data_IF_730430988864
#
_entry.id   IF_730430988864
#
_cell.length_a   1.000
_cell.length_b   1.000
_cell.length_c   1.000
_cell.angle_alpha   90.00
_cell.angle_beta   90.00
_cell.angle_gamma   90.00
#
_symmetry.space_group_name_H-M   'P 1'
#
loop_
_entity.id
_entity.type
_entity.pdbx_description
1 polymer ?
#
# COMPACT_ATOMS: atom_id res chain seq x y z
N UNK A 1 19.78 -4.45 32.33
CA UNK A 1 18.64 -5.77 31.81
C UNK A 1 17.49 -5.72 30.44
N UNK A 2 17.03 -4.39 30.71
CA UNK A 2 15.80 -4.22 30.22
C UNK A 2 16.17 -3.58 28.52
N UNK A 3 17.06 -2.87 28.24
CA UNK A 3 17.37 -2.31 26.79
C UNK A 3 17.35 -3.62 25.70
N UNK A 4 17.79 -4.80 26.14
CA UNK A 4 17.33 -5.94 24.96
C UNK A 4 16.43 -6.35 24.69
N UNK A 5 15.16 -6.80 25.63
CA UNK A 5 13.95 -6.94 25.70
C UNK A 5 13.21 -5.84 24.46
N UNK A 6 13.37 -4.99 24.91
CA UNK A 6 12.60 -3.97 23.81
C UNK A 6 13.29 -3.57 22.31
N UNK A 7 14.47 -3.44 21.95
CA UNK A 7 15.13 -3.87 20.88
C UNK A 7 14.55 -5.52 20.11
N UNK A 8 14.30 -6.30 20.99
CA UNK A 8 13.50 -7.98 20.60
C UNK A 8 12.22 -7.63 19.89
N UNK A 9 11.62 -6.98 21.13
CA UNK A 9 9.90 -6.60 20.16
C UNK A 9 9.91 -5.81 19.28
N UNK A 10 10.67 -4.54 18.74
CA UNK A 10 10.73 -4.24 17.57
C UNK A 10 9.96 -4.90 16.32
N UNK A 11 10.96 -5.88 15.81
CA UNK A 11 10.20 -6.99 14.87
C UNK A 11 9.11 -6.88 15.16
N UNK A 12 8.79 -7.82 16.23
CA UNK A 12 7.37 -7.91 16.58
C UNK A 12 6.46 -7.33 15.90
N UNK A 13 6.36 -5.91 16.59
CA UNK A 13 5.99 -4.69 16.67
C UNK A 13 5.32 -4.20 14.89
N UNK A 14 6.06 -4.40 14.00
CA UNK A 14 6.39 -4.17 12.61
C UNK A 14 5.23 -4.90 12.05
N UNK A 15 5.36 -6.07 12.34
CA UNK A 15 4.70 -7.37 11.77
C UNK A 15 3.00 -7.11 12.31
N UNK A 16 2.93 -7.27 13.63
CA UNK A 16 1.78 -6.87 14.40
C UNK A 16 1.11 -5.84 13.03
N UNK A 17 1.66 -4.63 13.36
CA UNK A 17 1.29 -3.41 12.82
C UNK A 17 0.94 -3.59 11.07
N UNK A 18 1.73 -4.24 10.34
CA UNK A 18 2.03 -4.55 9.01
C UNK A 18 0.54 -5.64 8.81
N UNK A 19 0.38 -6.57 9.41
CA UNK A 19 -0.50 -7.49 9.38
C UNK A 19 -2.23 -6.84 9.65
N UNK A 20 -2.25 -5.97 10.75
CA UNK A 20 -3.27 -5.48 11.29
C UNK A 20 -3.68 -4.44 9.88
N UNK A 21 -3.07 -3.35 9.43
CA UNK A 21 -3.50 -2.71 8.20
C UNK A 21 -3.69 -3.79 6.86
N UNK A 22 -3.44 -4.87 6.96
CA UNK A 22 -3.92 -5.76 5.84
C UNK A 22 -4.78 -6.07 6.11
N UNK A 23 -5.17 -6.57 6.80
CA UNK A 23 -6.14 -6.85 7.10
C UNK A 23 -7.45 -6.19 7.24
N UNK A 24 -7.13 -4.89 8.23
CA UNK A 24 -8.58 -3.56 7.80
C UNK A 24 -8.60 -3.33 6.54
N UNK A 25 -7.54 -3.27 5.46
CA UNK A 25 -7.75 -2.82 4.11
C UNK A 25 -8.39 -3.88 3.22
N UNK A 26 -8.49 -5.42 3.73
CA UNK A 26 -9.20 -6.36 3.14
C UNK A 26 -10.34 -6.29 3.57
N UNK A 27 -10.63 -5.89 5.03
CA UNK A 27 -12.20 -5.99 5.38
C UNK A 27 -12.84 -4.91 4.84
N UNK A 28 -12.48 -3.72 4.49
CA UNK A 28 -12.67 -2.06 3.77
C UNK A 28 -13.14 -2.62 2.14
N UNK A 29 -12.05 -3.30 2.05
CA UNK A 29 -12.24 -4.00 0.09
C UNK A 29 -13.40 -4.87 -0.15
N UNK A 30 -13.42 -5.84 0.61
CA UNK A 30 -15.16 -6.36 0.93
C UNK A 30 -16.26 -5.50 0.86
N UNK A 31 -16.30 -4.79 1.03
CA UNK A 31 -17.68 -3.81 1.46
C UNK A 31 -17.34 -2.73 0.24
N UNK A 32 -16.65 -2.48 -0.23
CA UNK A 32 -16.55 -1.27 -1.32
C UNK A 32 -15.75 -1.40 -2.87
N UNK A 33 -16.80 -1.57 -3.96
CA UNK A 33 -16.51 -1.91 -5.29
C UNK A 33 -15.92 -0.67 -6.42
N UNK A 34 -14.98 0.07 -5.37
CA UNK A 34 -14.36 1.30 -5.99
C UNK A 34 -12.93 1.17 -6.30
N UNK A 35 -12.79 1.97 -7.52
CA UNK A 35 -11.60 2.16 -8.14
C UNK A 35 -10.31 2.69 -6.63
N UNK A 36 -10.72 3.43 -5.62
CA UNK A 36 -10.19 4.00 -4.71
C UNK A 36 -9.92 2.94 -3.89
N UNK A 37 -10.46 1.99 -3.21
CA UNK A 37 -10.40 0.80 -2.76
C UNK A 37 -9.56 -0.14 -3.04
N UNK A 38 -9.03 -0.56 -4.60
CA UNK A 38 -8.48 -0.83 -5.54
C UNK A 38 -7.38 -0.33 -4.43
N UNK A 39 -6.85 0.77 -5.11
CA UNK A 39 -5.44 1.78 -5.36
C UNK A 39 -5.36 1.57 -3.77
N UNK A 40 -5.96 1.15 -2.34
CA UNK A 40 -5.87 1.50 -0.99
C UNK A 40 -5.76 -0.04 -0.52
N UNK A 41 -6.07 -0.76 -1.04
CA UNK A 41 -5.80 -2.23 -0.93
C UNK A 41 -4.47 -2.92 -1.39
N UNK A 42 -3.55 -1.93 -2.39
CA UNK A 42 -2.91 -2.58 -3.42
C UNK A 42 -1.26 -1.32 -2.34
N UNK A 43 -1.76 -0.59 -1.60
CA UNK A 43 -0.80 0.60 -0.74
C UNK A 43 -1.08 -0.41 0.26
N UNK A 44 -1.79 -0.90 1.04
CA UNK A 44 -1.70 -1.62 1.97
C UNK A 44 -1.02 -3.06 1.84
N UNK A 45 -1.48 -3.59 1.27
CA UNK A 45 -0.45 -4.67 1.02
C UNK A 45 0.96 -4.92 0.53
N UNK A 46 1.39 -3.52 -0.23
CA UNK A 46 2.77 -3.32 -0.19
C UNK A 46 3.58 -2.77 1.23
N UNK A 47 2.53 -1.88 1.91
CA UNK A 47 3.06 -1.88 3.41
C UNK A 47 2.75 -2.72 4.45
N UNK A 48 1.97 -3.89 4.01
CA UNK A 48 2.15 -5.40 5.00
C UNK A 48 3.35 -5.93 4.67
N UNK A 49 3.63 -6.01 3.20
CA UNK A 49 4.59 -6.51 2.86
C UNK A 49 5.78 -6.30 3.03
N UNK A 50 5.84 -4.51 3.32
CA UNK A 50 7.11 -3.81 4.05
C UNK A 50 7.56 -4.13 5.38
N UNK A 51 5.92 -3.92 6.12
CA UNK A 51 6.34 -4.13 7.61
C UNK A 51 6.42 -5.35 8.16
N UNK A 52 5.73 -6.43 7.40
CA UNK A 52 5.53 -8.15 8.17
C UNK A 52 6.70 -8.53 7.56
N UNK A 53 7.29 -8.49 6.32
CA UNK A 53 8.18 -9.19 5.75
C UNK A 53 9.41 -8.36 5.74
N UNK A 54 9.99 -7.22 5.23
CA UNK A 54 10.89 -6.57 4.48
C UNK A 54 11.90 -6.25 5.80
N UNK A 55 10.74 -5.41 6.55
CA UNK A 55 11.87 -4.92 8.12
C UNK A 55 12.38 -6.31 8.73
N UNK A 56 11.42 -7.03 9.10
CA UNK A 56 11.84 -8.16 10.35
C UNK A 56 12.93 -8.76 9.17
N UNK A 57 13.20 -9.30 7.82
CA UNK A 57 14.37 -10.05 7.01
C UNK A 57 15.64 -8.76 7.19
N UNK A 58 14.90 -7.88 7.28
CA UNK A 58 16.14 -7.27 7.76
C UNK A 58 16.55 -6.48 8.56
N UNK A 59 16.19 -6.21 9.82
CA UNK A 59 16.62 -6.59 10.93
C UNK A 59 17.34 -7.83 11.68
N UNK A 60 16.79 -8.93 11.19
CA UNK A 60 17.42 -10.80 11.38
C UNK A 60 18.14 -10.71 10.76
N UNK A 61 19.17 -9.73 10.01
CA UNK A 61 20.41 -9.53 9.29
C UNK A 61 20.34 -10.52 8.05
N UNK A 62 19.48 -11.20 7.52
CA UNK A 62 19.47 -12.11 6.42
C UNK A 62 19.35 -11.79 5.24
N UNK A 63 19.76 -10.26 4.71
CA UNK A 63 20.28 -9.26 3.96
C UNK A 63 20.99 -8.73 3.93
N UNK A 64 21.48 -8.36 5.04
CA UNK A 64 23.21 -7.49 5.08
C UNK A 64 23.79 -8.68 5.35
N UNK A 65 23.87 -10.61 5.85
CA UNK A 65 24.43 -11.49 5.76
C UNK A 65 24.64 -12.37 4.37
N UNK A 66 24.25 -11.19 3.52
CA UNK A 66 25.30 -11.73 2.36
C UNK A 66 26.73 -11.53 2.71
N UNK A 67 27.26 -12.56 2.85
CA UNK A 67 28.39 -12.84 3.14
C UNK A 67 29.92 -11.88 2.76
N UNK A 68 29.81 -10.87 4.06
CA UNK A 68 31.26 -11.13 4.43
C UNK A 68 32.35 -12.64 4.92
N UNK A 69 32.05 -13.03 4.02
CA UNK A 69 33.04 -14.25 4.12
C UNK A 69 34.66 -13.59 4.77
N UNK A 70 34.72 -14.36 5.37
CA UNK A 70 36.59 -14.24 5.85
C UNK A 70 37.54 -13.88 4.93
N UNK A 71 37.12 -14.49 3.55
CA UNK A 71 38.44 -14.11 2.62
C UNK A 71 38.00 -12.99 1.60
N UNK A 72 36.85 -12.97 1.80
CA UNK A 72 36.26 -11.11 1.64
C UNK A 72 37.14 -10.60 2.54
N UNK A 73 37.20 -9.77 3.20
CA UNK A 73 38.18 -9.40 4.29
C UNK A 73 39.75 -9.17 4.02
N UNK A 74 40.38 -9.86 2.84
CA UNK A 74 41.54 -9.74 2.75
C UNK A 74 42.04 -9.10 1.43
N UNK A 75 41.56 -9.09 0.45
CA UNK A 75 41.32 -8.45 -0.71
C UNK A 75 41.46 -6.70 -0.41
N UNK A 76 41.11 -6.09 -0.18
CA UNK A 76 40.54 -4.91 -0.12
C UNK A 76 39.10 -4.38 -0.92
N UNK A 77 38.46 -5.35 -1.56
CA UNK A 77 37.53 -5.20 -2.63
C UNK A 77 35.97 -5.28 -1.91
N UNK A 78 35.65 -5.24 -0.82
CA UNK A 78 34.30 -5.29 -0.11
C UNK A 78 33.82 -4.11 -0.88
N UNK A 79 34.25 -3.22 -0.99
CA UNK A 79 33.12 -1.82 -0.85
C UNK A 79 32.66 -1.55 -2.16
N UNK A 80 33.22 -2.38 -3.55
CA UNK A 80 32.67 -1.70 -4.72
C UNK A 80 31.59 -2.84 -4.42
N UNK A 81 31.81 -4.11 -4.39
CA UNK A 81 30.69 -5.56 -4.34
C UNK A 81 29.75 -5.08 -3.26
N UNK A 82 30.09 -4.84 -2.30
CA UNK A 82 28.89 -4.80 -1.32
C UNK A 82 27.75 -3.24 -1.12
N UNK A 83 28.29 -2.42 -2.00
CA UNK A 83 27.85 -1.34 -2.18
C UNK A 83 26.17 -1.04 -3.11
N UNK A 84 26.62 -1.70 -4.11
CA UNK A 84 25.88 -2.00 -5.12
C UNK A 84 24.14 -2.84 -4.37
N UNK A 85 24.57 -3.96 -3.92
CA UNK A 85 23.47 -4.50 -2.86
C UNK A 85 23.13 -3.82 -1.49
N UNK A 86 23.77 -3.18 -0.92
CA UNK A 86 23.03 -2.38 0.19
C UNK A 86 22.04 -1.29 -0.35
N UNK A 87 22.67 -0.53 -1.53
CA UNK A 87 22.36 0.27 -1.81
C UNK A 87 20.54 0.02 -2.53
N UNK A 88 20.43 -0.50 -3.21
CA UNK A 88 19.34 -1.90 -3.93
C UNK A 88 18.45 -1.79 -2.96
N UNK A 89 19.14 -2.53 -1.54
CA UNK A 89 18.01 -3.05 -0.71
C UNK A 89 17.69 -1.95 0.30
N UNK A 90 18.28 -0.50 0.69
CA UNK A 90 17.62 0.68 0.80
C UNK A 90 16.64 1.56 0.11
N UNK A 91 16.92 0.81 -1.81
CA UNK A 91 16.14 1.66 -2.53
C UNK A 91 14.96 1.11 -2.33
N UNK A 92 14.60 -0.31 -2.36
CA UNK A 92 13.52 -1.06 -2.21
C UNK A 92 12.51 -0.83 -0.80
N UNK A 93 13.43 -0.90 0.14
CA UNK A 93 13.05 -0.29 1.06
C UNK A 93 11.98 1.34 1.29
N UNK A 94 12.62 1.84 0.30
CA UNK A 94 12.45 3.73 0.16
C UNK A 94 11.05 3.33 -0.47
N UNK A 95 11.02 2.78 -1.59
CA UNK A 95 10.20 2.26 -3.00
C UNK A 95 8.66 1.63 -1.47
N UNK A 96 8.91 0.12 -1.14
CA UNK A 96 7.87 0.07 -0.73
C UNK A 96 7.00 0.52 0.42
N UNK A 97 7.96 1.09 1.28
CA UNK A 97 7.52 2.34 2.17
C UNK A 97 6.71 3.19 1.76
N UNK A 98 7.54 4.33 0.79
CA UNK A 98 6.84 5.16 0.78
C UNK A 98 6.04 5.29 -0.50
N UNK A 99 5.73 4.31 -1.39
CA UNK A 99 4.81 4.39 -2.53
C UNK A 99 3.55 3.19 -1.41
N UNK A 100 3.90 2.59 -0.63
CA UNK A 100 2.72 1.93 0.07
C UNK A 100 1.84 3.17 0.87
N UNK A 101 2.85 3.96 1.57
CA UNK A 101 1.81 5.29 2.08
C UNK A 101 1.45 5.81 1.54
N UNK A 102 1.52 6.12 0.50
CA UNK A 102 1.18 6.96 -1.04
C UNK A 102 -0.15 6.65 -1.54
N UNK A 103 0.08 5.19 -2.24
CA UNK A 103 -1.10 4.77 -2.22
C UNK A 103 -2.38 4.73 -1.54
N UNK A 104 -1.94 3.94 -0.69
CA UNK A 104 -2.39 4.01 0.67
C UNK A 104 -3.63 5.02 1.16
N UNK A 105 -2.69 6.33 1.11
CA UNK A 105 -3.78 7.56 1.87
C UNK A 105 -4.06 7.99 0.32
N UNK A 106 -3.73 8.08 -1.08
CA UNK A 106 -4.42 8.25 -2.31
C UNK A 106 -5.65 7.44 -2.52
N UNK A 107 -5.32 6.54 -1.74
CA UNK A 107 -6.80 5.33 -1.83
C UNK A 107 -8.11 5.70 -0.89
N UNK A 108 -7.68 5.85 0.57
CA UNK A 108 -8.26 6.31 1.19
C UNK A 108 -8.91 8.06 0.70
N UNK A 109 -8.31 8.80 0.08
CA UNK A 109 -8.97 10.32 -0.26
C UNK A 109 -9.64 9.87 -1.39
N UNK A 110 -9.90 9.08 -2.09
CA UNK A 110 -10.45 8.91 -2.97
C UNK A 110 -11.73 8.15 -2.73
N UNK A 111 -11.51 7.08 -1.32
CA UNK A 111 -12.83 6.60 -0.85
C UNK A 111 -13.86 7.61 -0.36
N UNK A 112 -13.03 8.77 0.91
CA UNK A 112 -13.99 9.42 1.18
C UNK A 112 -14.53 10.24 0.50
N UNK A 113 -13.78 10.72 -0.94
CA UNK A 113 -14.73 11.08 -1.79
C UNK A 113 -14.24 13.07 -1.73
N UNK A 114 -13.01 13.31 -1.15
CA UNK A 114 -12.05 14.38 -1.40
C UNK A 114 -11.77 14.88 -2.68
N UNK A 115 -11.58 13.40 -3.73
CA UNK A 115 -11.59 13.79 -4.70
C UNK A 115 -12.31 13.50 -5.78
N UNK A 116 -13.32 13.76 -5.56
CA UNK A 116 -14.78 13.85 -6.27
C UNK A 116 -14.38 14.71 -7.59
N UNK A 117 -14.29 14.12 -8.58
CA UNK A 117 -14.52 15.14 -10.09
C UNK A 117 -15.75 16.04 -9.96
N UNK A 118 -15.72 17.03 -9.88
CA UNK A 118 -16.54 18.22 -9.82
C UNK A 118 -17.17 18.07 -11.55
N UNK A 119 -17.81 16.73 -11.41
CA UNK A 119 -18.30 16.45 -13.07
C UNK A 119 -19.38 16.23 -12.52
N UNK A 120 -20.77 17.54 -12.05
CA UNK A 120 -21.72 17.17 -11.64
C UNK A 120 -22.45 18.55 -12.99
N UNK A 121 -22.18 17.88 -14.28
CA UNK A 121 -22.96 18.07 -15.18
C UNK A 121 -23.60 17.22 -16.01
N UNK A 122 -24.31 16.62 -15.30
CA UNK A 122 -25.20 15.87 -15.82
C UNK A 122 -26.69 16.89 -15.76
N UNK A 123 -26.91 17.47 -17.39
CA UNK A 123 -28.23 18.38 -17.07
C UNK A 123 -28.99 17.23 -17.01
N UNK A 124 -30.19 18.05 -15.53
CA UNK A 124 -31.47 16.90 -15.39
C UNK A 124 -32.19 17.63 -16.74
N UNK A 125 -31.96 16.49 -17.80
CA UNK A 125 -33.27 17.16 -18.68
C UNK A 125 -34.50 16.72 -18.04
N UNK A 126 -35.06 17.59 -17.76
CA UNK A 126 -36.34 18.08 -17.28
C UNK A 126 -36.94 18.66 -18.64
N UNK A 127 -37.71 17.82 -19.21
CA UNK A 127 -38.60 17.97 -20.27
C UNK A 127 -39.78 17.32 -20.53
N UNK A 128 -40.44 17.12 -19.40
CA UNK A 128 -41.87 17.35 -19.89
C UNK A 128 -42.70 16.47 -20.50
N UNK A 129 -43.48 15.56 -19.90
CA UNK A 129 -44.67 15.26 -19.88
C UNK A 129 -45.59 15.87 -20.82
N UNK A 130 -45.40 15.25 -21.73
CA UNK A 130 -46.55 16.18 -22.84
C UNK A 130 -47.08 14.69 -23.77
N UNK A 131 -47.43 14.18 -22.91
CA UNK A 131 -48.44 12.52 -23.65
C UNK A 131 -50.16 13.72 -23.58
N UNK A 132 -50.19 14.20 -24.60
CA UNK A 132 -51.33 14.78 -25.24
C UNK A 132 -52.37 13.81 -25.42
N UNK A 133 -53.58 13.63 -25.20
CA UNK A 133 -54.41 12.72 -25.34
C UNK A 133 -54.89 12.38 -27.37
N UNK A 134 -54.93 11.38 -27.62
CA UNK A 134 -55.51 11.38 -28.65
C UNK A 134 -56.56 9.53 -28.58
N UNK A 135 -57.93 10.20 -27.96
CA UNK A 135 -58.94 9.33 -28.70
C UNK A 135 -58.88 7.83 -29.56
N UNK A 136 -58.69 7.15 -28.42
CA UNK A 136 -59.78 5.67 -28.72
C UNK A 136 -61.38 5.62 -29.31
N UNK A 137 -62.10 6.06 -30.33
CA UNK A 137 -62.81 5.48 -30.89
C UNK A 137 -63.64 4.52 -30.81
N UNK A 138 -64.30 4.17 -29.81
CA UNK A 138 -65.25 2.96 -29.66
C UNK A 138 -66.55 2.77 -30.92
N UNK A 139 -66.26 1.93 -31.36
CA UNK A 139 -67.32 1.05 -32.29
C UNK A 139 -68.92 0.62 -31.46
#
# INVERSE_FOLDING_TARGET
MTLGSIAALRPVFYMVMGVSLMIFACRMAQRSNGWGMRIMLFGALALGLGYAVLLPMYEAGLIERITITAEDMRTGDWVEKFSGAALGWHAVKLVLMNLGWLAFGLGASIHVGVLRPLNSNRPEFHTESSTSTTHESIA
#
